data_IF_134024711935
#
_entry.id   IF_134024711935
#
_cell.length_a   1.000
_cell.length_b   1.000
_cell.length_c   1.000
_cell.angle_alpha   90.00
_cell.angle_beta   90.00
_cell.angle_gamma   90.00
#
_symmetry.space_group_name_H-M   'P 1'
#
loop_
_entity.id
_entity.type
_entity.pdbx_description
1 polymer ?
#
# COMPACT_ATOMS: atom_id res chain seq x y z
N UNK A 1 50.44 -18.89 4.52
CA UNK A 1 49.37 -19.97 5.25
C UNK A 1 48.55 -18.77 6.29
N UNK A 2 47.43 -18.71 5.87
CA UNK A 2 46.84 -17.52 6.63
C UNK A 2 46.61 -18.18 8.09
N UNK A 3 46.65 -17.72 8.75
CA UNK A 3 47.02 -17.44 10.48
C UNK A 3 45.24 -17.96 11.05
N UNK A 4 45.10 -19.15 11.55
CA UNK A 4 43.84 -19.55 12.30
C UNK A 4 42.61 -18.31 12.71
N UNK A 5 43.72 -17.46 13.24
CA UNK A 5 42.87 -16.03 13.87
C UNK A 5 42.63 -14.95 12.72
N UNK A 6 43.04 -15.46 11.88
CA UNK A 6 42.72 -14.45 11.09
C UNK A 6 41.44 -15.06 10.00
N UNK A 7 41.12 -16.29 10.17
CA UNK A 7 39.88 -17.22 9.31
C UNK A 7 39.24 -17.18 10.33
N UNK A 8 39.45 -17.34 12.04
CA UNK A 8 38.22 -17.04 12.89
C UNK A 8 37.96 -15.42 13.09
N UNK A 9 38.44 -14.32 12.46
CA UNK A 9 38.37 -13.49 12.13
C UNK A 9 37.31 -12.83 11.13
N UNK A 10 37.47 -13.47 10.02
CA UNK A 10 36.79 -13.38 8.83
C UNK A 10 35.21 -14.04 8.99
N UNK A 11 35.52 -15.16 9.27
CA UNK A 11 34.10 -16.13 9.59
C UNK A 11 33.51 -15.01 11.07
N UNK A 12 33.94 -14.43 12.15
CA UNK A 12 33.25 -13.63 13.10
C UNK A 12 32.19 -12.48 12.10
N UNK A 13 33.13 -11.97 11.52
CA UNK A 13 32.75 -10.49 10.42
C UNK A 13 31.55 -10.72 9.51
N UNK A 14 31.92 -12.44 8.85
CA UNK A 14 30.64 -12.94 8.12
C UNK A 14 29.55 -12.88 9.02
N UNK A 15 29.58 -13.31 10.44
CA UNK A 15 28.66 -14.31 11.11
C UNK A 15 27.85 -12.81 11.51
N UNK A 16 28.55 -11.61 12.33
CA UNK A 16 28.04 -9.98 12.70
C UNK A 16 26.75 -9.19 11.12
N UNK A 17 28.05 -9.75 9.94
CA UNK A 17 27.25 -8.86 8.60
C UNK A 17 26.48 -9.72 8.50
N UNK A 18 25.92 -11.27 8.64
CA UNK A 18 24.98 -11.98 8.29
C UNK A 18 23.79 -11.24 9.46
N UNK A 19 23.86 -11.60 10.81
CA UNK A 19 23.02 -11.14 11.70
C UNK A 19 22.37 -9.73 11.44
N UNK A 20 23.74 -8.68 11.28
CA UNK A 20 23.07 -6.98 10.97
C UNK A 20 21.88 -6.68 9.74
N UNK A 21 21.80 -7.85 8.39
CA UNK A 21 20.99 -8.42 7.64
C UNK A 21 19.43 -8.87 7.72
N UNK A 22 19.74 -10.04 8.69
CA UNK A 22 18.71 -10.53 9.27
C UNK A 22 17.62 -9.48 9.95
N UNK A 23 18.69 -8.83 11.59
CA UNK A 23 17.97 -7.71 11.83
C UNK A 23 17.35 -6.68 11.02
N UNK A 24 17.74 -6.24 10.16
CA UNK A 24 17.25 -5.46 9.04
C UNK A 24 15.97 -5.97 8.73
N UNK A 25 15.83 -7.41 8.11
CA UNK A 25 15.07 -8.01 7.40
C UNK A 25 13.66 -7.94 8.22
N UNK A 26 13.99 -8.52 9.47
CA UNK A 26 13.28 -8.26 10.74
C UNK A 26 12.35 -7.12 10.89
N UNK A 27 12.85 -6.25 10.87
CA UNK A 27 12.87 -4.50 11.21
C UNK A 27 11.63 -4.10 9.85
N UNK A 28 12.45 -4.45 8.79
CA UNK A 28 11.71 -4.04 7.76
C UNK A 28 10.13 -4.51 8.02
N UNK A 29 10.61 -5.94 8.12
CA UNK A 29 8.87 -7.07 8.02
C UNK A 29 8.18 -6.52 9.14
N UNK A 30 8.69 -5.76 10.34
CA UNK A 30 7.87 -5.31 11.10
C UNK A 30 7.08 -4.33 11.33
N UNK A 31 8.27 -3.52 10.52
CA UNK A 31 7.17 -1.86 9.31
C UNK A 31 6.27 -2.29 8.67
N UNK A 32 6.52 -3.39 7.93
CA UNK A 32 5.40 -3.71 6.64
C UNK A 32 4.39 -4.24 7.24
N UNK A 33 4.47 -4.98 8.59
CA UNK A 33 3.03 -5.65 9.75
C UNK A 33 2.87 -4.40 10.15
N UNK A 34 3.16 -3.67 10.24
CA UNK A 34 3.01 -1.90 11.18
C UNK A 34 2.19 -1.54 10.43
N UNK A 35 2.58 -1.18 9.31
CA UNK A 35 2.16 -0.82 8.17
C UNK A 35 0.35 -1.37 7.65
N UNK A 36 0.62 -2.59 7.40
CA UNK A 36 -0.42 -3.13 7.33
C UNK A 36 -1.26 -3.15 8.14
N UNK A 37 -1.03 -3.53 9.59
CA UNK A 37 -2.12 -4.06 10.73
C UNK A 37 -2.65 -2.24 10.85
N UNK A 38 -2.40 -0.89 10.59
CA UNK A 38 -3.02 0.20 10.48
C UNK A 38 -3.89 0.15 9.02
N UNK A 39 -3.71 -0.86 8.62
CA UNK A 39 -5.09 -0.51 7.60
C UNK A 39 -5.90 -2.03 7.48
N UNK A 40 -6.38 -1.73 8.63
CA UNK A 40 -7.87 -2.66 8.71
C UNK A 40 -8.61 -2.74 7.43
N UNK A 41 -8.74 -3.91 6.67
CA UNK A 41 -9.37 -4.29 5.45
C UNK A 41 -8.84 -3.78 4.50
N UNK A 42 -8.25 -5.37 3.64
CA UNK A 42 -8.03 -5.37 2.49
C UNK A 42 -7.05 -4.43 1.53
N UNK A 43 -5.79 -4.72 1.41
CA UNK A 43 -4.98 -4.76 0.54
C UNK A 43 -3.65 -5.54 0.36
N UNK A 44 -3.52 -6.72 0.01
CA UNK A 44 -2.75 -7.36 -0.10
C UNK A 44 -1.55 -7.05 -1.52
N UNK A 45 -0.05 -6.65 -1.00
CA UNK A 45 0.77 -6.66 -1.64
C UNK A 45 0.45 -5.51 -2.77
N UNK A 46 0.63 -4.28 -3.11
CA UNK A 46 0.06 -3.42 -3.61
C UNK A 46 1.57 -2.93 -4.60
N UNK A 47 2.07 -3.06 -5.36
CA UNK A 47 3.32 -2.02 -5.65
C UNK A 47 2.83 -0.68 -5.46
N UNK A 48 4.16 0.50 -5.38
CA UNK A 48 3.74 1.88 -5.46
C UNK A 48 3.05 2.13 -6.55
N UNK A 49 3.46 1.82 -7.97
CA UNK A 49 2.36 2.04 -9.03
C UNK A 49 0.90 1.44 -8.86
N UNK A 50 -0.01 0.37 -8.14
CA UNK A 50 -0.94 0.38 -8.00
C UNK A 50 -1.35 1.07 -6.98
N UNK A 51 -0.87 1.59 -6.12
CA UNK A 51 -1.38 2.13 -5.06
C UNK A 51 -1.76 3.98 -5.78
N UNK A 52 -0.68 4.04 -6.75
CA UNK A 52 -0.97 5.26 -6.92
C UNK A 52 -1.90 5.73 -8.18
N UNK A 53 -2.40 4.28 -9.03
CA UNK A 53 -3.62 4.16 -10.02
C UNK A 53 -4.77 3.99 -8.97
N UNK A 54 -4.68 3.32 -8.32
CA UNK A 54 -6.37 3.10 -7.14
C UNK A 54 -6.25 4.21 -6.84
N UNK A 55 -5.39 5.37 -6.17
CA UNK A 55 -6.04 6.64 -5.76
C UNK A 55 -6.25 7.39 -6.80
N UNK A 56 -5.70 7.58 -8.33
CA UNK A 56 -6.10 7.79 -9.25
C UNK A 56 -7.32 7.76 -9.34
N UNK A 57 -7.98 6.40 -9.55
CA UNK A 57 -9.26 6.15 -9.67
C UNK A 57 -10.38 6.54 -8.53
N UNK A 58 -10.01 6.60 -7.23
CA UNK A 58 -10.61 7.24 -6.45
C UNK A 58 -11.01 8.40 -6.55
N UNK A 59 -9.87 9.41 -6.83
CA UNK A 59 -10.19 10.21 -7.52
C UNK A 59 -10.91 11.21 -8.60
N UNK A 60 -10.84 10.16 -9.22
CA UNK A 60 -11.37 10.79 -10.81
C UNK A 60 -13.36 10.03 -10.42
N UNK A 61 -13.46 8.85 -9.54
CA UNK A 61 -14.84 8.03 -9.31
C UNK A 61 -15.53 9.98 -8.30
N UNK A 62 -14.63 10.18 -7.68
CA UNK A 62 -15.12 11.25 -6.65
C UNK A 62 -15.30 12.48 -7.73
N UNK A 63 -14.87 13.29 -8.58
CA UNK A 63 -15.33 14.14 -9.44
C UNK A 63 -16.37 13.64 -10.07
N UNK A 64 -16.29 12.44 -10.71
CA UNK A 64 -17.40 11.85 -11.18
C UNK A 64 -18.82 12.21 -10.19
N UNK A 65 -18.74 11.45 -9.06
CA UNK A 65 -20.22 11.93 -8.17
C UNK A 65 -20.04 13.48 -8.05
N UNK A 66 -19.13 14.51 -7.85
CA UNK A 66 -19.46 15.39 -7.26
C UNK A 66 -19.93 16.41 -8.81
N UNK A 67 -19.63 15.94 -9.99
CA UNK A 67 -20.42 16.64 -11.52
C UNK A 67 -21.71 15.87 -11.75
N UNK A 68 -22.14 14.99 -11.33
CA UNK A 68 -23.19 13.89 -10.82
C UNK A 68 -24.38 14.71 -9.81
N UNK A 69 -23.81 15.03 -8.73
CA UNK A 69 -24.43 16.20 -7.99
C UNK A 69 -24.92 17.23 -8.26
N UNK A 70 -23.58 18.46 -9.05
CA UNK A 70 -24.05 19.43 -9.83
C UNK A 70 -25.23 19.26 -10.85
N UNK A 71 -25.11 18.17 -11.91
CA UNK A 71 -26.11 17.78 -12.46
C UNK A 71 -27.29 17.12 -12.19
N UNK A 72 -27.18 17.40 -11.03
CA UNK A 72 -28.72 16.84 -10.40
C UNK A 72 -29.63 17.80 -9.81
N UNK A 73 -28.59 19.01 -9.76
CA UNK A 73 -29.36 20.71 -9.65
C UNK A 73 -30.05 20.77 -10.78
N UNK A 74 -29.67 20.76 -12.11
CA UNK A 74 -29.80 20.67 -13.48
C UNK A 74 -30.73 19.71 -14.35
N UNK A 75 -30.56 18.47 -13.65
CA UNK A 75 -31.56 17.57 -14.33
C UNK A 75 -31.82 16.39 -13.21
N UNK A 76 -33.92 16.20 -13.82
CA UNK A 76 -34.12 15.48 -12.43
C UNK A 76 -33.91 13.66 -12.72
N UNK A 77 -32.97 13.19 -13.46
CA UNK A 77 -32.79 12.01 -14.12
C UNK A 77 -32.30 11.23 -12.55
N UNK A 78 -33.12 10.22 -12.13
CA UNK A 78 -33.82 8.68 -11.52
C UNK A 78 -32.53 7.85 -11.81
N UNK A 79 -31.45 7.91 -13.15
CA UNK A 79 -30.44 7.57 -13.51
C UNK A 79 -29.02 7.83 -12.83
N UNK A 80 -29.15 8.97 -12.96
CA UNK A 80 -27.86 9.53 -12.30
C UNK A 80 -27.87 9.63 -10.81
N UNK A 81 -28.92 9.12 -10.51
CA UNK A 81 -28.75 9.35 -8.59
C UNK A 81 -28.40 7.57 -8.35
N UNK A 82 -29.05 6.74 -9.21
CA UNK A 82 -28.49 5.28 -9.33
C UNK A 82 -26.66 5.35 -9.32
N UNK A 83 -26.50 5.84 -10.38
CA UNK A 83 -25.18 6.16 -10.53
C UNK A 83 -24.29 6.64 -9.64
N UNK A 84 -24.72 7.24 -9.08
CA UNK A 84 -23.74 8.06 -8.14
C UNK A 84 -23.72 6.98 -6.82
N UNK A 85 -24.93 6.49 -6.51
CA UNK A 85 -24.58 5.38 -5.16
C UNK A 85 -23.72 4.62 -6.01
N UNK A 86 -23.95 3.63 -6.93
CA UNK A 86 -23.25 2.83 -7.10
C UNK A 86 -21.74 2.95 -7.25
N UNK A 87 -21.42 4.33 -7.41
CA UNK A 87 -20.31 5.20 -7.18
C UNK A 87 -19.58 4.88 -6.37
N UNK A 88 -20.30 6.11 -5.43
CA UNK A 88 -20.38 5.96 -3.96
C UNK A 88 -19.92 4.64 -3.07
N UNK A 89 -20.66 3.47 -3.02
CA UNK A 89 -20.21 2.30 -2.63
C UNK A 89 -19.18 1.42 -2.90
N UNK A 90 -18.49 1.59 -4.40
CA UNK A 90 -16.96 1.00 -4.77
C UNK A 90 -16.07 1.85 -4.55
N UNK A 91 -16.34 3.27 -3.47
CA UNK A 91 -15.38 4.21 -2.69
C UNK A 91 -15.33 3.65 -1.73
N UNK A 92 -16.04 3.26 -0.86
CA UNK A 92 -16.46 3.04 0.32
C UNK A 92 -15.67 1.80 0.79
N UNK A 93 -16.20 0.62 -0.19
CA UNK A 93 -15.86 -0.26 0.12
C UNK A 93 -13.86 -0.56 -0.54
#
# INVERSE_FOLDING_TARGET
MLSDNELLRKLHDRTEELHKRMDMQCAMMESLINRGFKKDGASSALSPQSVEREKRLADALKDTIDVLEETKKSFKSKRLEMLRKRLTDVLIE
#
